data_IF_203917506388
#
_entry.id   IF_203917506388
#
_cell.length_a   1.000
_cell.length_b   1.000
_cell.length_c   1.000
_cell.angle_alpha   90.00
_cell.angle_beta   90.00
_cell.angle_gamma   90.00
#
_symmetry.space_group_name_H-M   'P 1'
#
loop_
_entity.id
_entity.type
_entity.pdbx_description
1 polymer ?
#
# COMPACT_ATOMS: atom_id res chain seq x y z
N UNK A 1 9.31 -5.38 -4.12
CA UNK A 1 8.83 -4.96 -5.78
C UNK A 1 10.38 -3.48 -5.91
N UNK A 2 10.42 -3.14 -6.76
CA UNK A 2 11.54 -2.08 -6.80
C UNK A 2 10.89 -0.53 -6.56
N UNK A 3 11.26 0.28 -6.24
CA UNK A 3 10.73 1.77 -6.40
C UNK A 3 10.03 1.99 -8.01
N UNK A 4 10.86 1.89 -8.74
CA UNK A 4 10.78 2.24 -10.01
C UNK A 4 9.21 1.31 -11.34
N UNK A 5 8.72 0.35 -9.94
CA UNK A 5 7.49 -0.38 -10.43
C UNK A 5 6.22 0.03 -10.07
N UNK A 6 7.09 1.03 -8.79
CA UNK A 6 5.39 1.58 -8.21
C UNK A 6 5.15 2.95 -8.93
N UNK A 7 5.61 3.52 -9.24
CA UNK A 7 6.28 4.93 -10.16
C UNK A 7 5.11 4.95 -11.35
N UNK A 8 5.23 3.67 -12.09
CA UNK A 8 4.07 3.29 -13.30
C UNK A 8 2.79 2.95 -12.79
N UNK A 9 2.17 2.67 -11.63
CA UNK A 9 0.71 2.31 -11.46
C UNK A 9 -0.04 3.20 -10.18
N UNK A 10 1.38 3.91 -9.48
CA UNK A 10 0.80 4.66 -8.41
C UNK A 10 0.94 5.81 -8.65
N UNK A 11 -0.29 6.85 -8.23
CA UNK A 11 -0.13 7.99 -8.15
C UNK A 11 0.88 8.76 -6.90
N UNK A 12 1.53 9.74 -7.15
CA UNK A 12 2.36 10.37 -6.55
C UNK A 12 1.59 10.48 -5.08
N UNK A 13 0.59 11.18 -5.13
CA UNK A 13 -0.31 11.66 -3.99
C UNK A 13 -0.50 10.54 -3.06
N UNK A 14 -0.78 8.78 -3.46
CA UNK A 14 -1.14 7.93 -2.71
C UNK A 14 0.09 7.46 -2.24
N UNK A 15 1.55 7.61 -3.18
CA UNK A 15 2.47 7.22 -2.35
C UNK A 15 3.19 8.12 -1.02
N UNK A 16 2.64 9.24 -1.37
CA UNK A 16 3.43 10.36 -0.10
C UNK A 16 2.09 10.21 0.92
N UNK A 17 0.93 10.17 0.93
CA UNK A 17 -0.13 10.11 2.00
C UNK A 17 0.07 8.32 2.41
N UNK A 18 0.85 7.34 2.03
CA UNK A 18 1.13 5.91 2.62
C UNK A 18 2.90 6.46 3.25
N UNK A 19 3.20 6.75 2.70
CA UNK A 19 4.47 7.02 3.13
C UNK A 19 4.66 7.92 4.84
N UNK A 20 3.63 8.95 4.69
CA UNK A 20 3.67 9.72 5.63
C UNK A 20 2.45 9.11 6.79
N UNK A 21 1.93 7.92 7.10
CA UNK A 21 0.90 7.49 7.79
C UNK A 21 2.06 6.28 8.69
N UNK A 22 1.62 6.55 10.23
CA UNK A 22 2.49 6.07 10.96
C UNK A 22 2.27 5.34 11.48
N UNK A 23 0.23 5.06 11.48
CA UNK A 23 -0.52 4.31 12.48
C UNK A 23 -0.78 2.98 11.31
N UNK A 24 -0.32 1.48 12.12
CA UNK A 24 -0.32 0.56 11.11
C UNK A 24 -2.30 0.32 11.17
N UNK A 25 -2.95 0.33 12.37
CA UNK A 25 -4.28 0.23 12.25
C UNK A 25 -5.37 0.99 11.29
N UNK A 26 -4.44 2.14 10.52
CA UNK A 26 -4.83 2.91 9.34
C UNK A 26 -4.44 1.86 8.01
N UNK A 27 -3.22 1.91 7.91
CA UNK A 27 -3.11 0.97 6.74
C UNK A 27 -4.10 -0.02 6.43
N UNK A 28 -3.89 -1.01 7.43
CA UNK A 28 -4.72 -2.50 8.13
C UNK A 28 -6.09 -1.79 7.35
N UNK A 29 -6.94 -0.90 7.88
CA UNK A 29 -8.20 -0.64 6.88
C UNK A 29 -8.07 -0.25 5.77
N UNK A 30 -7.70 0.63 4.76
CA UNK A 30 -6.97 1.15 3.40
C UNK A 30 -6.59 -0.51 2.49
N UNK A 31 -5.74 -1.37 3.45
CA UNK A 31 -5.58 -2.66 2.64
C UNK A 31 -7.68 -3.31 2.87
N UNK A 32 -7.89 -3.63 3.42
CA UNK A 32 -9.19 -4.16 3.94
C UNK A 32 -10.40 -3.38 2.68
N UNK A 33 -10.30 -2.24 2.62
CA UNK A 33 -10.91 -1.46 1.45
C UNK A 33 -10.22 -1.47 -0.17
N UNK A 34 -8.92 -1.90 0.13
CA UNK A 34 -8.41 -2.03 -1.77
C UNK A 34 -8.79 -3.69 -1.62
N UNK A 35 -8.88 -4.69 -0.97
CA UNK A 35 -9.51 -6.27 -1.02
C UNK A 35 -10.86 -5.89 -1.11
N UNK A 36 -11.93 -5.38 -1.33
CA UNK A 36 -13.25 -5.03 -1.24
C UNK A 36 -13.07 -4.30 -2.48
N UNK A 37 -12.24 -3.63 -2.93
CA UNK A 37 -12.33 -2.74 -4.31
C UNK A 37 -12.03 -4.24 -5.18
N UNK A 38 -11.15 -4.86 -5.21
CA UNK A 38 -10.38 -5.79 -6.12
C UNK A 38 -11.28 -6.97 -6.27
N UNK A 39 -12.16 -7.21 -5.21
CA UNK A 39 -13.30 -8.20 -5.76
C UNK A 39 -14.35 -7.35 -6.81
N UNK A 40 -15.06 -6.38 -6.82
CA UNK A 40 -15.31 -5.93 -7.66
C UNK A 40 -14.85 -5.23 -8.87
N UNK A 41 -13.55 -5.25 -8.99
CA UNK A 41 -12.94 -4.69 -9.93
C UNK A 41 -13.07 -5.77 -11.75
N UNK A 42 -13.47 -5.25 -12.39
CA UNK A 42 -13.94 -5.98 -13.68
C UNK A 42 -12.35 -5.95 -14.75
N UNK A 43 -11.69 -4.56 -14.90
CA UNK A 43 -10.49 -4.55 -15.53
C UNK A 43 -9.34 -4.86 -14.92
N UNK A 44 -8.65 -5.81 -16.09
CA UNK A 44 -7.17 -5.96 -15.92
C UNK A 44 -6.19 -5.55 -15.09
N UNK A 45 -6.54 -3.79 -15.81
CA UNK A 45 -5.40 -2.88 -15.48
C UNK A 45 -5.66 -2.54 -13.74
N UNK A 46 -7.47 -2.17 -13.65
CA UNK A 46 -7.70 -1.56 -12.19
C UNK A 46 -7.06 -2.64 -11.00
N UNK A 47 -7.39 -3.87 -11.48
CA UNK A 47 -6.51 -5.50 -10.72
C UNK A 47 -5.33 -4.78 -10.36
N UNK A 48 -4.12 -4.76 -11.30
CA UNK A 48 -3.10 -4.49 -11.10
C UNK A 48 -2.75 -3.39 -10.13
N UNK A 49 -3.67 -1.96 -10.45
CA UNK A 49 -3.39 -1.04 -9.44
C UNK A 49 -3.72 -1.42 -8.14
N UNK A 50 -5.00 -2.14 -7.83
CA UNK A 50 -5.34 -2.36 -6.46
C UNK A 50 -4.15 -3.13 -6.01
N UNK A 51 -3.92 -4.48 -6.48
CA UNK A 51 -2.59 -4.64 -6.18
C UNK A 51 -1.43 -4.49 -5.83
N UNK A 52 -0.54 -3.62 -6.88
CA UNK A 52 0.17 -2.79 -6.57
C UNK A 52 -0.26 -1.58 -5.06
N UNK A 53 -1.64 -0.95 -4.93
CA UNK A 53 -1.43 -0.58 -4.03
C UNK A 53 -1.37 -1.09 -2.38
N UNK A 54 -1.93 -1.95 -3.00
CA UNK A 54 -2.09 -3.70 -1.45
C UNK A 54 -0.34 -3.32 -1.10
N UNK A 55 0.78 -4.15 -2.37
CA UNK A 55 1.64 -4.10 -1.87
C UNK A 55 2.93 -3.03 -0.94
N UNK A 56 2.21 -2.05 -1.75
CA UNK A 56 3.02 -0.74 -0.88
C UNK A 56 2.76 -0.73 0.21
N UNK A 57 1.43 -0.89 0.07
CA UNK A 57 1.40 -0.57 2.04
C UNK A 57 1.77 -1.58 2.97
N UNK A 58 1.79 -3.06 2.54
CA UNK A 58 2.66 -4.01 2.71
C UNK A 58 4.29 -3.57 3.22
N UNK A 59 4.48 -3.49 2.44
CA UNK A 59 6.27 -2.32 2.35
C UNK A 59 6.12 -1.50 3.45
N UNK A 60 5.25 -0.52 3.55
CA UNK A 60 5.25 0.52 4.56
C UNK A 60 5.18 0.05 6.20
N UNK A 61 3.84 -1.21 5.90
CA UNK A 61 3.46 -1.99 7.73
C UNK A 61 5.18 -2.84 8.17
N UNK A 62 5.79 -3.13 7.28
CA UNK A 62 7.11 -3.99 7.34
C UNK A 62 7.79 -3.03 7.51
N UNK A 63 8.12 -1.65 7.16
CA UNK A 63 9.04 -0.64 7.69
C UNK A 63 8.29 -0.34 9.05
N UNK A 64 7.06 -0.19 9.41
CA UNK A 64 6.82 0.25 10.30
C UNK A 64 7.42 -0.46 11.81
N UNK A 65 6.76 -1.59 11.25
CA UNK A 65 7.16 -3.19 12.40
C UNK A 65 9.02 -3.10 12.27
N UNK A 66 10.12 -2.92 11.57
CA UNK A 66 10.86 -2.67 11.85
C UNK A 66 11.72 -1.25 12.74
N UNK A 67 10.94 -0.38 12.40
CA UNK A 67 11.04 1.17 13.30
C UNK A 67 10.52 0.78 14.42
N UNK A 68 9.82 -0.23 14.62
CA UNK A 68 9.12 -0.75 16.35
C UNK A 68 10.34 -1.39 16.63
N UNK A 69 11.16 -2.56 16.22
CA UNK A 69 12.20 -3.40 16.64
C UNK A 69 13.44 -2.30 17.07
N UNK A 70 13.78 -1.44 16.14
CA UNK A 70 14.97 -0.87 16.66
C UNK A 70 14.99 0.35 17.66
N UNK A 71 13.42 0.57 18.10
CA UNK A 71 13.41 1.32 19.19
C UNK A 71 13.39 1.17 20.75
N UNK A 72 13.54 -0.30 20.79
CA UNK A 72 13.45 -1.20 21.99
C UNK A 72 14.63 -1.62 22.15
#
# INVERSE_FOLDING_TARGET
MTRPEYDRLLTPAFRVAVDRQTDPDLLEEELHTLRQSLRLARSTFDRQVLVTKMQYIHDRLAQLAAEEEEEV
#
